data_IF_228034391211
#
_entry.id   IF_228034391211
#
_cell.length_a   1.000
_cell.length_b   1.000
_cell.length_c   1.000
_cell.angle_alpha   90.00
_cell.angle_beta   90.00
_cell.angle_gamma   90.00
#
_symmetry.space_group_name_H-M   'P 1'
#
loop_
_entity.id
_entity.type
_entity.pdbx_description
1 polymer ?
#
# COMPACT_ATOMS: atom_id res chain seq x y z
N UNK A 1 -13.88 16.01 36.18
CA UNK A 1 -12.93 16.67 34.67
C UNK A 1 -12.26 15.77 34.87
N UNK A 2 -12.50 14.91 33.38
CA UNK A 2 -11.69 13.71 32.97
C UNK A 2 -11.92 13.70 31.39
N UNK A 3 -11.45 13.45 30.97
CA UNK A 3 -11.48 12.99 29.34
C UNK A 3 -12.42 12.89 28.30
N UNK A 4 -12.09 14.34 27.61
CA UNK A 4 -12.31 15.10 26.45
C UNK A 4 -11.48 14.87 25.35
N UNK A 5 -10.50 14.63 25.37
CA UNK A 5 -9.12 14.00 24.30
C UNK A 5 -9.36 13.39 23.95
N UNK A 6 -10.53 12.07 24.30
CA UNK A 6 -10.18 10.72 23.22
C UNK A 6 -10.97 10.63 22.38
N UNK A 7 -12.25 11.00 22.78
CA UNK A 7 -13.20 11.09 21.95
C UNK A 7 -13.09 11.64 20.58
N UNK A 8 -12.71 13.24 20.40
CA UNK A 8 -12.36 14.11 19.10
C UNK A 8 -11.09 13.57 18.26
N UNK A 9 -10.29 12.73 18.48
CA UNK A 9 -8.90 12.22 18.33
C UNK A 9 -9.48 11.06 17.72
N UNK A 10 -9.90 10.06 18.63
CA UNK A 10 -11.35 8.89 17.71
C UNK A 10 -11.97 8.91 16.61
N UNK A 11 -12.57 10.46 16.39
CA UNK A 11 -13.58 10.76 15.76
C UNK A 11 -13.15 11.46 14.26
N UNK A 12 -11.54 12.23 14.44
CA UNK A 12 -11.11 12.67 13.34
C UNK A 12 -10.00 11.63 12.57
N UNK A 13 -9.37 10.79 13.52
CA UNK A 13 -8.79 9.23 13.09
C UNK A 13 -9.85 8.09 12.05
N UNK A 14 -11.19 8.34 12.23
CA UNK A 14 -12.08 7.50 11.67
C UNK A 14 -12.65 8.14 10.63
N UNK A 15 -12.77 9.75 10.60
CA UNK A 15 -12.85 10.25 8.90
C UNK A 15 -11.86 10.47 8.38
N UNK A 16 -10.47 10.49 8.58
CA UNK A 16 -9.13 10.29 7.98
C UNK A 16 -9.15 8.79 7.19
N UNK A 17 -9.48 7.94 7.94
CA UNK A 17 -9.41 6.79 7.00
C UNK A 17 -10.91 6.25 6.46
N UNK A 18 -12.07 7.07 6.56
CA UNK A 18 -12.91 7.21 5.64
C UNK A 18 -12.68 8.19 4.22
N UNK A 19 -12.00 8.96 4.15
CA UNK A 19 -11.44 10.01 3.58
C UNK A 19 -10.48 9.45 2.75
N UNK A 20 -9.68 8.31 2.62
CA UNK A 20 -8.55 7.41 2.04
C UNK A 20 -9.54 6.63 1.24
N UNK A 21 -10.38 5.28 1.45
CA UNK A 21 -11.10 5.26 0.89
C UNK A 21 -12.32 6.05 -0.13
N UNK A 22 -11.85 7.43 -0.12
CA UNK A 22 -12.92 8.25 -1.42
C UNK A 22 -11.88 8.71 -2.45
N UNK A 23 -10.43 8.33 -1.81
CA UNK A 23 -9.59 8.93 -2.70
C UNK A 23 -8.68 7.72 -3.12
N UNK A 24 -9.41 7.31 -4.04
CA UNK A 24 -8.64 6.35 -4.97
C UNK A 24 -7.11 6.56 -5.31
N UNK A 25 -6.62 8.15 -5.89
CA UNK A 25 -5.89 8.33 -6.06
C UNK A 25 -4.39 8.09 -5.00
N UNK A 26 -4.83 7.68 -3.42
CA UNK A 26 -3.88 7.89 -2.70
C UNK A 26 -3.99 6.31 -1.51
N UNK A 27 -5.35 5.18 -2.63
CA UNK A 27 -5.46 4.38 -1.90
C UNK A 27 -3.92 3.32 -2.03
N UNK A 28 -3.07 2.83 -3.42
CA UNK A 28 -2.41 2.39 -3.10
C UNK A 28 -1.62 2.55 -2.58
N UNK A 29 -0.17 1.92 -1.94
CA UNK A 29 0.49 1.81 -1.13
C UNK A 29 0.49 2.35 0.26
N UNK A 30 -0.63 2.90 0.47
CA UNK A 30 -0.71 3.42 1.88
C UNK A 30 -1.32 2.55 2.73
N UNK A 31 -1.37 2.85 4.50
CA UNK A 31 -1.10 2.13 5.69
C UNK A 31 -2.31 3.03 6.56
N UNK A 32 -3.41 2.01 6.57
CA UNK A 32 -4.78 2.30 7.45
C UNK A 32 -4.19 2.69 8.98
N UNK A 33 -4.94 3.62 9.83
CA UNK A 33 -4.55 3.99 11.47
C UNK A 33 -4.70 2.61 12.25
N UNK A 34 -5.60 1.08 11.27
CA UNK A 34 -5.52 0.18 11.92
C UNK A 34 -4.02 -1.09 11.76
N UNK A 35 -3.01 -0.04 10.99
CA UNK A 35 -1.87 -0.64 10.53
C UNK A 35 -1.96 -1.77 9.48
N UNK A 36 -3.10 -1.68 8.89
CA UNK A 36 -3.36 -2.53 7.43
C UNK A 36 -2.92 -1.87 6.11
N UNK A 37 -2.80 -2.91 5.34
CA UNK A 37 -2.20 -2.34 4.09
C UNK A 37 -3.35 -1.74 3.30
N UNK A 38 -3.25 -1.13 2.23
CA UNK A 38 -4.66 -0.83 1.58
C UNK A 38 -4.25 -0.99 -0.34
N UNK A 39 -5.41 -1.46 -0.64
CA UNK A 39 -4.82 -2.19 -2.85
C UNK A 39 -5.95 -1.28 -3.23
N UNK A 40 -5.33 -0.81 -4.28
CA UNK A 40 -6.64 -0.92 -4.95
C UNK A 40 -6.96 -1.77 -5.77
N UNK A 41 -8.63 -2.13 -6.15
CA UNK A 41 -8.96 -3.13 -6.61
C UNK A 41 -9.77 -2.54 -8.04
N UNK A 42 -9.54 -3.12 -9.20
CA UNK A 42 -10.61 -3.02 -10.51
C UNK A 42 -11.61 -3.61 -10.84
N UNK A 43 -12.62 -3.51 -10.82
CA UNK A 43 -13.76 -4.08 -11.21
C UNK A 43 -14.30 -3.87 -12.99
N UNK A 44 -14.04 -4.86 -13.90
CA UNK A 44 -14.54 -4.53 -14.87
C UNK A 44 -16.24 -4.94 -15.32
N UNK A 45 -16.96 -3.55 -15.81
CA UNK A 45 -18.15 -4.06 -16.14
C UNK A 45 -18.66 -4.51 -17.11
N UNK A 46 -19.55 -5.98 -17.10
CA UNK A 46 -19.91 -6.55 -18.05
C UNK A 46 -20.58 -6.05 -18.78
N UNK A 47 -21.53 -4.99 -18.89
CA UNK A 47 -22.16 -4.45 -19.60
C UNK A 47 -21.05 -2.79 -20.79
N UNK A 48 -20.18 -2.50 -20.64
CA UNK A 48 -19.21 -2.18 -21.49
C UNK A 48 -18.89 -1.16 -21.03
N UNK A 49 -19.54 -0.68 -19.66
CA UNK A 49 -18.82 0.66 -18.96
C UNK A 49 -17.80 0.80 -18.47
N UNK A 50 -17.07 2.27 -17.86
CA UNK A 50 -16.35 2.32 -17.37
C UNK A 50 -15.61 1.28 -16.39
N UNK A 51 -14.87 1.05 -16.28
CA UNK A 51 -13.99 -0.33 -15.08
C UNK A 51 -14.58 0.99 -13.65
N UNK A 52 -14.79 0.23 -12.72
CA UNK A 52 -14.83 0.37 -11.62
C UNK A 52 -14.05 0.24 -10.44
N UNK A 53 -13.33 1.21 -9.74
CA UNK A 53 -12.13 0.68 -8.93
C UNK A 53 -12.60 1.17 -7.64
N UNK A 54 -12.11 0.64 -6.47
CA UNK A 54 -12.74 0.29 -4.75
C UNK A 54 -10.94 0.13 -4.28
N UNK A 55 -10.94 0.87 -3.23
CA UNK A 55 -10.16 0.58 -2.24
C UNK A 55 -10.46 0.01 -1.14
N UNK A 56 -9.63 -1.17 -0.85
CA UNK A 56 -9.77 -2.51 -0.14
C UNK A 56 -8.36 -2.43 0.93
N UNK A 57 -9.36 -2.64 2.27
CA UNK A 57 -7.99 -2.76 3.23
C UNK A 57 -7.65 -4.08 3.33
N UNK A 58 -6.36 -4.44 3.29
CA UNK A 58 -5.62 -6.37 3.67
C UNK A 58 -6.33 -6.22 4.78
N UNK A 59 -5.80 -7.72 5.14
CA UNK A 59 -5.42 -7.98 6.52
C UNK A 59 -4.53 -8.61 7.05
N UNK A 60 -3.09 -7.60 6.09
CA UNK A 60 -2.18 -7.55 6.52
C UNK A 60 -1.59 -6.76 7.05
N UNK A 61 -1.11 -6.79 8.77
CA UNK A 61 -0.41 -5.82 9.51
C UNK A 61 0.62 -5.44 9.16
N UNK A 62 0.71 -4.22 9.09
CA UNK A 62 2.27 -3.77 8.78
C UNK A 62 2.89 -3.36 10.42
N UNK A 63 4.02 -3.87 10.72
CA UNK A 63 4.40 -3.49 11.71
C UNK A 63 5.01 -2.00 11.83
N UNK A 64 4.95 -1.39 13.11
CA UNK A 64 5.86 0.03 13.38
C UNK A 64 5.37 0.81 12.43
N UNK A 65 4.74 0.80 11.53
CA UNK A 65 3.99 1.89 10.11
C UNK A 65 2.34 1.87 10.46
N UNK A 66 1.72 3.19 10.74
CA UNK A 66 0.10 3.30 10.90
C UNK A 66 -0.38 4.62 10.16
N UNK A 67 -0.94 5.08 9.98
CA UNK A 67 -1.36 5.99 8.82
C UNK A 67 -1.01 6.33 8.39
N UNK A 68 -0.10 5.67 7.00
CA UNK A 68 0.93 6.31 6.36
C UNK A 68 0.44 6.24 4.55
N UNK A 69 0.58 7.42 3.93
CA UNK A 69 0.61 7.87 2.91
C UNK A 69 1.65 7.88 2.09
N UNK A 70 2.17 7.34 1.24
CA UNK A 70 3.47 7.52 0.48
C UNK A 70 3.22 8.99 -0.17
N UNK A 71 4.62 9.46 -0.60
CA UNK A 71 4.27 10.55 -1.79
C UNK A 71 4.30 10.44 -2.60
N UNK A 72 4.19 11.78 -3.43
CA UNK A 72 4.50 11.66 -5.19
C UNK A 72 5.75 11.55 -5.12
N UNK A 73 6.60 11.60 -4.94
CA UNK A 73 8.14 11.09 -4.44
C UNK A 73 8.40 10.52 -4.64
N UNK A 74 7.95 8.98 -3.36
CA UNK A 74 8.73 8.37 -3.19
C UNK A 74 7.82 7.25 -4.16
N UNK A 75 6.52 7.42 -4.86
CA UNK A 75 5.96 6.79 -5.87
C UNK A 75 6.65 6.96 -6.86
N UNK A 76 7.17 7.74 -7.46
CA UNK A 76 8.17 8.30 -8.50
C UNK A 76 9.59 7.83 -9.05
N UNK A 77 10.33 7.88 -7.38
CA UNK A 77 11.78 7.03 -7.53
C UNK A 77 11.78 5.78 -7.40
N UNK A 78 10.72 5.58 -6.66
CA UNK A 78 10.49 3.75 -6.71
C UNK A 78 10.33 2.85 -7.83
N UNK A 79 9.15 3.73 -8.99
CA UNK A 79 9.44 3.68 -10.01
C UNK A 79 8.36 2.86 -10.28
N UNK A 80 6.86 3.09 -9.06
CA UNK A 80 5.49 3.03 -9.08
C UNK A 80 4.78 3.86 -9.49
N UNK A 81 3.32 3.67 -10.16
CA UNK A 81 2.03 4.79 -10.33
C UNK A 81 0.82 4.32 -9.02
N UNK A 82 0.42 5.70 -8.86
CA UNK A 82 -0.49 5.81 -7.70
C UNK A 82 -1.75 4.84 -8.41
N UNK A 83 -2.21 4.69 -9.35
CA UNK A 83 -3.37 3.99 -10.13
C UNK A 83 -2.90 2.37 -9.87
N UNK A 84 -1.69 1.68 -9.43
CA UNK A 84 -1.32 0.55 -9.41
C UNK A 84 -2.89 -0.26 -8.39
N UNK A 85 -3.29 -1.03 -9.76
CA UNK A 85 -4.13 -2.01 -9.56
C UNK A 85 -3.20 -2.97 -8.90
N UNK A 86 -4.05 -3.51 -7.67
CA UNK A 86 -3.34 -5.12 -7.44
C UNK A 86 -1.82 -4.67 -6.70
N UNK A 87 -1.28 -5.62 -6.04
CA UNK A 87 0.38 -5.58 -5.59
C UNK A 87 0.72 -7.48 -5.86
N UNK A 88 1.19 -7.71 -6.75
CA UNK A 88 2.21 -8.51 -7.32
C UNK A 88 3.31 -8.79 -7.13
N UNK A 89 4.05 -9.63 -6.48
CA UNK A 89 5.24 -10.41 -6.55
C UNK A 89 6.07 -10.57 -8.13
N UNK A 90 5.34 -10.39 -9.06
CA UNK A 90 5.57 -10.36 -10.51
C UNK A 90 6.24 -9.37 -10.63
N UNK A 91 6.00 -7.95 -10.07
CA UNK A 91 6.95 -7.11 -10.27
C UNK A 91 8.73 -7.03 -10.07
N UNK A 92 8.67 -8.20 -9.61
CA UNK A 92 9.82 -8.21 -8.87
C UNK A 92 11.06 -9.12 -9.67
N UNK A 93 10.56 -9.11 -10.59
CA UNK A 93 11.16 -10.14 -12.31
C UNK A 93 11.44 -8.91 -13.38
N UNK A 94 11.10 -7.74 -12.80
CA UNK A 94 11.30 -6.93 -13.90
C UNK A 94 12.25 -5.85 -13.27
N UNK A 95 13.31 -6.02 -13.92
CA UNK A 95 14.78 -5.72 -13.93
C UNK A 95 14.87 -3.97 -13.47
N UNK A 96 13.90 -3.61 -14.27
CA UNK A 96 13.98 -1.40 -14.22
C UNK A 96 13.31 -1.49 -13.20
N UNK A 97 12.51 -2.41 -12.91
CA UNK A 97 11.59 -2.05 -11.29
C UNK A 97 12.41 -1.93 -10.63
N UNK A 98 13.44 -3.38 -10.39
CA UNK A 98 14.55 -3.53 -9.36
C UNK A 98 15.49 -2.59 -9.13
N UNK A 99 15.49 -2.07 -10.23
CA UNK A 99 16.98 -1.10 -10.19
C UNK A 99 16.32 0.46 -9.38
N UNK A 100 15.42 0.29 -10.04
CA UNK A 100 14.64 1.44 -9.53
C UNK A 100 14.40 1.70 -7.62
N UNK A 101 13.56 -0.02 -7.43
CA UNK A 101 13.42 0.32 -5.93
C UNK A 101 14.50 -0.05 -5.24
N UNK A 102 15.95 -0.44 -5.53
CA UNK A 102 16.89 -0.91 -5.00
C UNK A 102 17.69 0.84 -5.09
N UNK A 103 17.04 1.91 -5.69
CA UNK A 103 18.27 2.93 -6.13
C UNK A 103 18.23 4.08 -4.67
N UNK A 104 19.44 4.13 -4.05
CA UNK A 104 19.64 5.12 -2.94
C UNK A 104 18.36 6.25 -2.31
N UNK A 105 17.74 6.30 -3.77
CA UNK A 105 16.81 7.03 -4.07
C UNK A 105 15.37 6.78 -2.87
N UNK A 106 15.16 5.88 -3.86
CA UNK A 106 14.10 4.55 -2.89
C UNK A 106 14.33 4.18 -1.90
N UNK A 107 15.14 3.11 -1.79
CA UNK A 107 15.57 2.31 -0.92
C UNK A 107 15.84 2.89 0.64
N UNK A 108 16.33 4.31 0.45
CA UNK A 108 16.87 4.81 2.07
C UNK A 108 15.83 5.84 2.41
N UNK A 109 14.78 6.59 1.68
CA UNK A 109 14.04 7.84 1.57
C UNK A 109 12.48 6.94 1.87
N UNK A 110 12.03 5.48 1.34
CA UNK A 110 10.27 5.46 1.10
C UNK A 110 10.42 4.02 1.67
N UNK A 111 10.68 3.90 3.39
CA UNK A 111 10.57 2.84 4.08
C UNK A 111 9.63 1.97 3.61
N UNK A 112 7.99 2.53 3.37
CA UNK A 112 6.87 1.65 3.43
C UNK A 112 6.97 0.93 1.73
N UNK A 113 6.97 1.34 0.49
CA UNK A 113 7.60 1.04 -0.44
C UNK A 113 8.22 -0.36 -0.49
N UNK A 114 9.32 0.40 0.50
CA UNK A 114 10.88 -0.81 0.55
C UNK A 114 10.29 -2.92 1.44
N UNK A 115 9.28 -1.86 2.39
CA UNK A 115 8.69 -3.13 3.44
C UNK A 115 7.73 -4.08 3.00
N UNK A 116 6.93 -3.33 1.74
CA UNK A 116 6.04 -4.17 0.90
C UNK A 116 6.69 -4.71 0.33
N UNK A 117 7.59 -4.37 -0.53
CA UNK A 117 8.41 -5.49 -1.81
C UNK A 117 9.56 -6.27 -1.57
N UNK A 118 9.96 -6.07 0.00
CA UNK A 118 10.94 -6.87 0.28
C UNK A 118 9.76 -8.20 1.18
N UNK A 119 8.90 -7.60 2.19
CA UNK A 119 7.97 -8.73 2.58
C UNK A 119 7.55 -9.35 1.28
N UNK A 120 7.16 -9.03 0.07
CA UNK A 120 6.49 -9.69 -0.76
C UNK A 120 7.29 -10.78 -1.23
N UNK A 121 8.51 -10.49 -1.63
CA UNK A 121 9.47 -11.12 -2.01
C UNK A 121 9.90 -12.50 -1.12
N UNK A 122 10.23 -12.05 0.34
CA UNK A 122 10.17 -12.74 1.65
C UNK A 122 9.30 -14.07 1.19
N UNK A 123 7.82 -13.75 1.57
CA UNK A 123 7.01 -14.73 1.16
C UNK A 123 6.97 -15.79 0.00
N UNK A 124 7.61 -15.40 -1.09
CA UNK A 124 7.50 -16.46 -2.03
C UNK A 124 9.27 -17.35 -1.75
N UNK A 125 9.96 -17.13 -1.17
CA UNK A 125 10.72 -18.09 -0.59
C UNK A 125 10.67 -18.84 0.27
N UNK A 126 9.36 -18.42 1.04
CA UNK A 126 9.06 -19.41 2.42
C UNK A 126 7.89 -20.86 2.08
N UNK A 127 7.58 -20.01 0.52
CA UNK A 127 6.77 -21.55 -0.16
C UNK A 127 7.38 -22.77 -0.91
N UNK A 128 8.57 -22.20 -1.18
CA UNK A 128 9.99 -23.15 -1.70
C UNK A 128 10.76 -24.18 -0.39
N UNK A 129 10.53 -23.89 0.55
CA UNK A 129 10.55 -25.04 1.64
C UNK A 129 9.95 -26.38 1.21
N UNK A 130 9.65 -27.17 0.05
CA UNK A 130 9.70 -27.88 -0.17
C UNK A 130 10.56 -28.59 -0.05
N UNK A 131 11.19 -29.52 1.13
CA UNK A 131 12.68 -30.44 1.34
C UNK A 131 12.75 -31.33 -0.09
N UNK A 132 13.47 -31.31 -0.96
CA UNK A 132 14.15 -32.38 -1.70
C UNK A 132 14.80 -33.64 -1.04
#
# INVERSE_FOLDING_TARGET
>A
MASSSSSVAFSLVLSVSLLLSRALDLCAFAISSASQRCVLESTPRTDGGLTEYECYTSGVVVTHMSDWIETEHCVRVCGLVRNTVGISSDALLDRRFIRKLCSGACHRNCPNIVDLHSNLAAGEGESSSVTV
#
